data_IF_725462523691
#
_entry.id   IF_725462523691
#
_cell.length_a   1.000
_cell.length_b   1.000
_cell.length_c   1.000
_cell.angle_alpha   90.00
_cell.angle_beta   90.00
_cell.angle_gamma   90.00
#
_symmetry.space_group_name_H-M   'P 1'
#
loop_
_entity.id
_entity.type
_entity.pdbx_description
1 polymer ?
#
# COMPACT_ATOMS: atom_id res chain seq x y z
N UNK A 1 -11.40 54.54 -28.16
CA UNK A 1 -9.71 54.06 -27.98
C UNK A 1 -9.40 54.22 -26.63
N UNK A 2 -8.87 53.28 -26.11
CA UNK A 2 -8.47 51.72 -25.89
C UNK A 2 -9.16 50.83 -24.83
N UNK A 3 -9.18 49.61 -25.19
CA UNK A 3 -9.69 49.09 -24.07
C UNK A 3 -8.67 48.16 -23.69
N UNK A 4 -8.68 47.80 -22.05
CA UNK A 4 -7.42 47.17 -21.89
C UNK A 4 -8.59 45.87 -21.02
N UNK A 5 -8.36 45.06 -21.74
CA UNK A 5 -8.87 43.63 -21.09
C UNK A 5 -7.91 43.24 -19.48
N UNK A 6 -8.15 42.92 -18.58
CA UNK A 6 -7.33 42.08 -17.54
C UNK A 6 -7.82 40.66 -17.89
N UNK A 7 -7.40 40.18 -18.51
CA UNK A 7 -7.93 39.03 -18.23
C UNK A 7 -6.88 38.23 -17.64
N UNK A 8 -8.12 37.74 -16.50
CA UNK A 8 -7.72 37.16 -15.20
C UNK A 8 -7.11 35.58 -15.30
N UNK A 9 -6.20 35.43 -15.94
CA UNK A 9 -5.81 33.79 -16.18
C UNK A 9 -5.12 33.65 -15.04
N UNK A 10 -6.40 32.74 -13.99
CA UNK A 10 -6.36 31.71 -12.93
C UNK A 10 -5.60 30.25 -13.90
N UNK A 11 -4.55 30.75 -13.73
CA UNK A 11 -3.96 29.22 -13.83
C UNK A 11 -3.94 28.49 -12.61
N UNK A 12 -4.94 28.01 -12.12
CA UNK A 12 -4.71 27.11 -11.01
C UNK A 12 -3.74 25.91 -11.57
N UNK A 13 -2.41 25.86 -11.19
CA UNK A 13 -1.09 25.08 -11.31
C UNK A 13 -1.96 23.83 -10.17
N UNK A 14 -2.94 23.04 -10.88
CA UNK A 14 -3.24 21.85 -10.09
C UNK A 14 -1.45 21.62 -10.31
N UNK A 15 -0.96 21.66 -9.30
CA UNK A 15 0.02 20.40 -9.14
C UNK A 15 -0.74 19.04 -9.19
N UNK A 16 -1.18 18.52 -9.82
CA UNK A 16 -1.46 16.95 -9.64
C UNK A 16 0.02 16.58 -9.65
N UNK A 17 0.66 15.97 -8.42
CA UNK A 17 1.83 15.55 -8.28
C UNK A 17 0.79 13.98 -8.03
N UNK A 18 0.68 13.37 -9.23
CA UNK A 18 0.38 12.35 -9.72
C UNK A 18 1.45 11.38 -9.72
N UNK A 19 1.90 11.16 -8.55
CA UNK A 19 3.05 9.91 -8.40
C UNK A 19 1.99 8.72 -8.77
N UNK A 20 1.77 8.79 -9.88
CA UNK A 20 1.31 7.33 -10.47
C UNK A 20 2.43 6.39 -10.04
N UNK A 21 2.27 5.33 -8.99
CA UNK A 21 3.68 4.43 -8.34
C UNK A 21 3.22 3.72 -9.43
N UNK A 22 4.88 3.18 -10.16
CA UNK A 22 4.37 1.87 -10.91
C UNK A 22 3.49 0.64 -10.63
N UNK A 23 3.17 0.52 -9.26
CA UNK A 23 2.74 -0.32 -8.25
C UNK A 23 1.32 0.17 -7.70
N UNK A 24 0.06 0.09 -7.91
CA UNK A 24 -0.73 0.48 -6.50
C UNK A 24 -1.49 -0.64 -5.76
N UNK A 25 -1.41 -0.61 -4.87
CA UNK A 25 -2.14 -1.18 -3.06
C UNK A 25 -3.53 -0.79 -3.20
N UNK A 26 -4.41 -1.62 -3.06
CA UNK A 26 -5.63 -1.56 -2.74
C UNK A 26 -6.31 -2.66 -2.19
N UNK A 27 -7.39 -2.68 -1.17
CA UNK A 27 -8.09 -3.96 -0.87
C UNK A 27 -9.08 -4.17 -1.26
N UNK A 28 -8.89 -5.62 -2.03
CA UNK A 28 -10.59 -5.99 -2.57
C UNK A 28 -11.71 -5.72 -1.83
N UNK A 29 -12.96 -5.47 -1.99
CA UNK A 29 -13.95 -5.52 -1.92
C UNK A 29 -14.80 -6.42 -0.85
N UNK A 30 -15.14 -5.93 0.25
CA UNK A 30 -15.72 -7.08 1.48
C UNK A 30 -15.00 -7.93 1.60
N UNK A 31 -13.26 -8.22 1.65
CA UNK A 31 -12.34 -8.74 2.11
C UNK A 31 -11.97 -8.33 3.48
N UNK A 32 -11.70 -6.80 3.49
CA UNK A 32 -11.10 -6.28 5.08
C UNK A 32 -11.81 -7.17 6.54
N UNK A 33 -11.32 -7.34 7.07
CA UNK A 33 -11.89 -8.01 8.36
C UNK A 33 -10.73 -7.92 9.98
N UNK A 34 -11.25 -8.21 10.98
CA UNK A 34 -10.27 -8.02 11.78
C UNK A 34 -8.65 -8.84 11.94
N UNK A 35 -9.12 -10.41 11.54
CA UNK A 35 -8.07 -10.98 10.75
C UNK A 35 -7.33 -10.74 9.57
N UNK A 36 -7.82 -9.95 8.90
CA UNK A 36 -6.72 -10.36 8.06
C UNK A 36 -7.56 -9.39 6.50
N UNK A 37 -6.99 -9.02 5.10
CA UNK A 37 -7.22 -8.68 4.05
C UNK A 37 -7.00 -9.10 2.91
N UNK A 38 -7.59 -9.29 1.20
CA UNK A 38 -7.13 -9.21 0.38
C UNK A 38 -6.57 -8.49 -0.51
N UNK A 39 -5.05 -8.12 -0.03
CA UNK A 39 -4.74 -7.40 -1.06
C UNK A 39 -4.49 -7.57 -2.79
N UNK A 40 -4.96 -6.30 -3.45
CA UNK A 40 -4.54 -6.29 -4.58
C UNK A 40 -3.24 -5.13 -4.88
N UNK A 41 -2.64 -6.00 -5.89
CA UNK A 41 -1.53 -5.59 -6.59
C UNK A 41 -1.05 -5.14 -7.31
N UNK A 42 -1.48 -3.99 -8.10
CA UNK A 42 -1.98 -3.54 -9.52
C UNK A 42 -0.65 -3.12 -10.11
N UNK A 43 0.14 -3.67 -11.21
CA UNK A 43 1.16 -3.43 -12.00
C UNK A 43 0.55 -2.64 -12.96
N UNK A 44 1.31 -1.34 -13.33
CA UNK A 44 0.41 -0.35 -14.33
C UNK A 44 2.08 0.01 -15.18
N UNK A 45 3.17 -0.88 -14.79
CA UNK A 45 4.42 -0.31 -15.96
C UNK A 45 4.25 -1.75 -16.66
N UNK A 46 5.77 -1.10 -17.60
CA UNK A 46 6.02 -2.53 -18.68
C UNK A 46 7.14 -3.20 -17.85
N UNK A 47 7.53 -2.92 -16.47
CA UNK A 47 8.58 -3.51 -15.53
C UNK A 47 7.99 -4.84 -15.01
N UNK A 48 8.41 -5.82 -14.74
CA UNK A 48 8.09 -6.68 -13.14
C UNK A 48 9.13 -6.77 -12.03
N UNK A 49 7.90 -7.10 -11.21
CA UNK A 49 8.87 -6.93 -9.64
C UNK A 49 8.30 -8.05 -8.79
N UNK A 50 9.26 -8.26 -7.70
CA UNK A 50 8.97 -9.24 -7.08
C UNK A 50 8.36 -8.71 -5.31
N UNK A 51 8.02 -9.54 -4.64
CA UNK A 51 7.27 -9.30 -3.56
C UNK A 51 7.40 -10.44 -2.42
N UNK A 52 7.58 -10.21 -1.48
CA UNK A 52 7.50 -11.68 -0.46
C UNK A 52 5.71 -11.45 0.19
N UNK A 53 6.04 -12.92 0.89
CA UNK A 53 4.80 -12.77 1.53
C UNK A 53 4.82 -11.78 3.23
N UNK A 54 6.26 -11.50 2.95
CA UNK A 54 6.37 -10.80 4.52
C UNK A 54 5.71 -9.25 4.47
N UNK A 55 5.27 -8.44 5.40
CA UNK A 55 4.89 -7.45 5.48
C UNK A 55 4.94 -6.62 6.90
N UNK A 56 4.98 -5.29 6.93
CA UNK A 56 4.88 -4.48 8.27
C UNK A 56 2.88 -4.23 8.61
N UNK A 57 2.94 -4.22 9.83
CA UNK A 57 1.53 -3.58 10.02
C UNK A 57 1.83 -2.76 11.33
N UNK A 58 1.19 -0.90 10.75
CA UNK A 58 1.19 -0.31 11.96
C UNK A 58 -0.06 0.36 12.66
N UNK A 59 -0.36 0.74 13.88
CA UNK A 59 -1.45 0.80 14.27
C UNK A 59 -1.58 2.64 14.28
N UNK A 60 -2.85 3.67 14.06
CA UNK A 60 -2.65 4.79 14.56
C UNK A 60 -2.25 5.15 15.91
N UNK A 61 -1.77 6.04 16.51
CA UNK A 61 -1.59 6.24 17.90
C UNK A 61 -1.93 7.64 18.12
N UNK A 62 -2.77 8.82 18.22
CA UNK A 62 -2.88 10.01 18.11
C UNK A 62 -2.44 10.54 16.37
N UNK A 63 -0.88 11.28 16.47
CA UNK A 63 -0.60 11.28 15.32
C UNK A 63 0.56 10.79 14.90
N UNK A 64 1.05 9.62 15.12
CA UNK A 64 1.89 9.03 15.24
C UNK A 64 1.44 7.39 14.25
N UNK A 65 2.17 6.51 13.89
CA UNK A 65 2.25 5.50 13.32
C UNK A 65 2.65 4.22 14.12
N UNK A 66 2.67 3.57 14.82
CA UNK A 66 3.28 2.66 16.11
C UNK A 66 3.23 1.24 14.78
N UNK A 67 4.36 0.41 15.15
CA UNK A 67 4.06 -0.88 15.00
C UNK A 67 3.62 -2.13 15.63
N UNK A 68 2.73 -2.79 14.90
CA UNK A 68 1.86 -3.68 15.81
C UNK A 68 2.32 -4.72 16.41
N UNK A 69 2.38 -4.61 17.91
CA UNK A 69 3.24 -5.91 18.49
C UNK A 69 2.40 -7.61 18.21
N UNK A 70 3.51 -8.17 17.77
CA UNK A 70 3.47 -9.49 17.78
C UNK A 70 3.48 -10.21 18.62
N UNK A 71 1.88 -11.50 18.81
CA UNK A 71 1.71 -12.19 19.98
C UNK A 71 2.58 -13.70 20.09
N UNK A 72 3.63 -13.40 18.62
CA UNK A 72 5.19 -14.87 19.29
C UNK A 72 6.35 -13.88 18.57
N UNK A 73 7.26 -14.28 19.89
CA UNK A 73 8.64 -13.92 19.87
C UNK A 73 9.62 -14.57 18.87
N UNK A 74 9.44 -16.09 18.26
CA UNK A 74 10.23 -16.66 17.35
C UNK A 74 9.07 -16.36 15.93
N UNK A 75 9.28 -16.09 15.74
CA UNK A 75 8.26 -15.93 14.04
C UNK A 75 9.02 -15.59 12.47
N UNK A 76 8.69 -15.95 11.56
CA UNK A 76 9.11 -15.82 10.32
C UNK A 76 8.15 -15.93 9.42
N UNK A 77 8.33 -15.11 7.99
CA UNK A 77 7.50 -15.41 6.71
C UNK A 77 8.09 -16.64 6.01
N UNK A 78 7.43 -17.50 5.11
CA UNK A 78 8.25 -18.38 4.26
C UNK A 78 9.23 -17.47 3.09
N UNK A 79 9.90 -17.38 2.77
CA UNK A 79 10.82 -17.22 1.77
C UNK A 79 10.42 -17.23 0.30
N UNK A 80 9.16 -17.15 0.26
CA UNK A 80 8.72 -17.02 -1.53
C UNK A 80 8.75 -15.68 -1.95
N UNK A 81 9.15 -15.80 -3.22
CA UNK A 81 8.89 -14.50 -3.94
C UNK A 81 8.39 -15.04 -4.82
N UNK A 82 7.24 -14.12 -5.06
CA UNK A 82 5.62 -13.63 -6.11
C UNK A 82 6.19 -12.62 -7.03
N UNK A 83 5.76 -12.54 -8.59
CA UNK A 83 5.70 -11.96 -9.04
C UNK A 83 4.58 -10.83 -9.44
N UNK A 84 5.09 -9.52 -9.47
CA UNK A 84 4.05 -8.54 -9.85
C UNK A 84 3.92 -8.22 -11.24
N UNK A 85 3.65 -9.69 -11.85
CA UNK A 85 3.82 -8.96 -13.64
C UNK A 85 3.13 -7.70 -14.13
N UNK A 86 4.15 -7.76 -14.90
CA UNK A 86 3.91 -6.27 -15.95
C UNK A 86 2.01 -6.14 -16.33
N UNK A 87 1.55 -4.57 -16.16
CA UNK A 87 0.46 -4.51 -16.55
C UNK A 87 -0.84 -5.61 -16.03
N UNK A 88 -0.52 -5.98 -14.77
CA UNK A 88 -1.61 -7.33 -14.50
C UNK A 88 -2.06 -6.79 -13.32
N UNK A 89 -3.00 -7.26 -12.65
CA UNK A 89 -3.60 -7.23 -10.92
C UNK A 89 -3.03 -8.81 -10.52
N UNK A 90 -2.69 -8.76 -9.10
CA UNK A 90 -2.53 -10.01 -8.44
C UNK A 90 -3.10 -9.65 -6.94
N UNK A 91 -3.99 -10.93 -6.64
CA UNK A 91 -4.13 -10.95 -5.29
C UNK A 91 -3.41 -11.85 -4.34
N UNK A 92 -3.13 -11.08 -2.92
CA UNK A 92 -2.77 -12.10 -2.16
C UNK A 92 -3.93 -11.96 -1.04
N UNK A 93 -4.08 -12.72 -0.43
CA UNK A 93 -4.20 -13.19 1.16
C UNK A 93 -3.66 -12.62 1.73
N UNK A 94 -3.91 -11.62 2.67
CA UNK A 94 -3.00 -11.27 4.21
C UNK A 94 -3.96 -11.95 5.10
N UNK A 95 -3.08 -13.22 6.02
CA UNK A 95 -4.07 -13.39 7.47
C UNK A 95 -2.89 -12.75 8.31
N UNK A 96 -3.58 -11.92 8.93
CA UNK A 96 -2.58 -11.93 10.17
C UNK A 96 -2.91 -11.96 11.80
N UNK A 97 -3.66 -13.01 11.73
CA UNK A 97 -4.48 -13.06 12.68
C UNK A 97 -2.84 -14.35 13.50
N UNK A 98 -2.64 -14.97 12.62
CA UNK A 98 -1.36 -16.03 13.61
C UNK A 98 -0.22 -15.60 14.05
N UNK A 99 -0.32 -13.85 13.63
CA UNK A 99 0.98 -13.37 14.33
C UNK A 99 0.85 -12.53 15.11
N UNK A 100 -0.59 -10.97 14.78
CA UNK A 100 -0.96 -9.76 15.57
C UNK A 100 -2.65 -10.69 16.49
N UNK A 101 -2.79 -11.49 16.67
CA UNK A 101 -4.12 -11.46 16.68
C UNK A 101 -5.29 -10.91 15.79
N UNK A 102 -6.59 -11.52 16.10
CA UNK A 102 -7.36 -10.40 15.71
C UNK A 102 -7.48 -8.67 16.27
N UNK A 103 -7.12 -8.03 15.39
CA UNK A 103 -7.10 -6.54 15.53
C UNK A 103 -8.53 -5.81 16.00
N UNK A 104 -8.27 -4.58 16.75
CA UNK A 104 -9.47 -4.11 17.40
C UNK A 104 -9.54 -2.59 16.07
N UNK A 105 -10.96 -2.12 15.69
CA UNK A 105 -11.00 -1.19 15.47
C UNK A 105 -10.58 -0.32 15.28
N UNK A 106 -9.77 -0.10 14.40
CA UNK A 106 -8.82 1.82 14.19
C UNK A 106 -8.34 2.13 12.95
N UNK A 107 -7.55 2.80 12.90
CA UNK A 107 -6.79 3.36 12.05
C UNK A 107 -5.26 2.48 11.59
N UNK A 108 -5.20 1.52 10.79
CA UNK A 108 -4.26 0.82 10.20
C UNK A 108 -2.79 1.40 8.79
N UNK A 109 -1.96 0.97 8.86
CA UNK A 109 -1.21 0.53 7.64
C UNK A 109 -0.11 -0.49 7.31
N UNK A 110 -0.84 -1.28 6.33
CA UNK A 110 -0.03 -2.31 5.94
C UNK A 110 1.47 -1.48 4.87
N UNK A 111 2.25 -2.09 5.21
CA UNK A 111 3.70 -1.29 4.33
C UNK A 111 4.37 -2.80 3.37
N UNK A 112 4.69 -3.23 2.33
CA UNK A 112 5.33 -4.27 1.68
C UNK A 112 6.00 -3.84 0.45
N UNK A 113 6.81 -4.31 0.64
CA UNK A 113 8.81 -4.53 -0.28
C UNK A 113 8.35 -5.27 -1.36
N UNK A 114 8.95 -4.10 -2.01
CA UNK A 114 8.65 -5.10 -3.74
C UNK A 114 10.49 -4.64 -4.09
N UNK A 115 10.83 -5.65 -4.93
CA UNK A 115 12.10 -5.43 -5.83
C UNK A 115 12.14 -4.94 -6.91
N UNK A 116 12.66 -4.38 -7.77
CA UNK A 116 12.95 -3.89 -9.34
C UNK A 116 13.66 -5.45 -9.98
N UNK A 117 13.94 -5.22 -11.21
CA UNK A 117 14.78 -5.88 -11.93
C UNK A 117 16.15 -5.79 -11.69
N UNK A 118 16.87 -4.87 -10.85
CA UNK A 118 18.19 -4.39 -10.64
C UNK A 118 18.50 -4.68 -9.21
N UNK A 119 17.75 -5.50 -8.71
CA UNK A 119 17.04 -6.13 -6.97
C UNK A 119 17.25 -4.70 -5.96
N UNK A 120 16.90 -3.55 -6.35
CA UNK A 120 16.62 -2.22 -5.67
C UNK A 120 15.01 -2.57 -5.02
N UNK A 121 15.13 -2.13 -3.75
CA UNK A 121 14.32 -2.45 -3.06
C UNK A 121 13.38 -0.78 -2.81
N UNK A 122 12.07 -1.09 -2.88
CA UNK A 122 11.11 0.24 -2.35
C UNK A 122 9.69 -0.56 -1.52
N UNK A 123 9.55 0.54 -0.52
CA UNK A 123 8.52 0.09 0.04
C UNK A 123 6.86 1.10 -0.41
N UNK A 124 6.10 0.17 -0.28
CA UNK A 124 4.44 0.24 -0.70
C UNK A 124 3.49 0.61 0.59
N UNK A 125 3.02 1.84 0.88
CA UNK A 125 1.62 1.35 2.30
C UNK A 125 0.34 1.70 1.71
N UNK A 126 -0.27 1.41 2.56
CA UNK A 126 -1.63 1.25 2.43
C UNK A 126 -2.48 1.28 3.60
N UNK A 127 -2.52 2.77 3.74
CA UNK A 127 -3.65 2.98 4.75
C UNK A 127 -4.95 2.79 4.78
N UNK A 128 -5.28 1.89 5.66
CA UNK A 128 -7.39 1.58 5.98
C UNK A 128 -7.84 1.77 7.49
N UNK A 129 -8.88 1.88 7.53
CA UNK A 129 -9.71 1.48 8.69
C UNK A 129 -10.23 0.63 8.73
N UNK A 130 -10.32 0.17 10.39
CA UNK A 130 -11.20 -0.90 10.30
C UNK A 130 -12.46 -0.54 11.27
N UNK A 131 -13.30 -0.96 11.09
CA UNK A 131 -14.56 -0.51 11.45
C UNK A 131 -15.06 -1.34 12.88
#
# INVERSE_FOLDING_TARGET
MKKILLSFSFLLLLVACQSSSAINLSIKEESLTPDGLTLIIKNNSEQEYTYGDDYLLYVKEGYTWQLVDTILEDYGFDAIGHIASKKQSHEQVINWKWLFGSLNPGEYRLEKTFLDSNLEEFILSLEFKLN
#
